data_IF_020256121534
#
_entry.id   IF_020256121534
#
_cell.length_a   1.000
_cell.length_b   1.000
_cell.length_c   1.000
_cell.angle_alpha   90.00
_cell.angle_beta   90.00
_cell.angle_gamma   90.00
#
_symmetry.space_group_name_H-M   'P 1'
#
loop_
_entity.id
_entity.type
_entity.pdbx_description
1 polymer ?
#
# COMPACT_ATOMS: atom_id res chain seq x y z
N UNK A 1 19.59 -15.58 6.99
CA UNK A 1 20.36 -13.93 6.28
C UNK A 1 20.42 -13.21 6.98
N UNK A 2 19.00 -12.89 8.44
CA UNK A 2 19.09 -11.99 8.86
C UNK A 2 19.65 -12.35 10.23
N UNK A 3 19.40 -13.65 10.75
CA UNK A 3 20.32 -14.09 12.06
C UNK A 3 21.84 -13.75 11.36
N UNK A 4 22.25 -14.00 10.29
CA UNK A 4 23.68 -13.84 9.21
C UNK A 4 23.71 -12.34 9.30
N UNK A 5 23.31 -11.45 9.31
CA UNK A 5 23.45 -10.23 10.02
C UNK A 5 23.92 -9.60 10.96
N UNK A 6 24.05 -10.79 12.02
CA UNK A 6 24.60 -10.91 13.23
C UNK A 6 24.59 -9.27 14.11
N UNK A 7 23.62 -8.64 14.13
CA UNK A 7 22.88 -7.52 14.38
C UNK A 7 23.79 -7.65 15.87
N UNK A 8 23.21 -8.74 16.55
CA UNK A 8 23.91 -8.23 18.28
C UNK A 8 24.96 -9.67 18.49
N UNK A 9 25.67 -9.35 17.13
CA UNK A 9 26.98 -9.67 18.05
C UNK A 9 28.23 -8.52 18.67
N UNK A 10 28.49 -9.29 20.02
CA UNK A 10 28.70 -8.05 20.53
C UNK A 10 30.09 -7.24 19.86
N UNK A 11 31.12 -7.96 18.94
CA UNK A 11 32.29 -7.92 18.47
C UNK A 11 32.11 -7.06 16.96
N UNK A 12 31.42 -6.53 16.58
CA UNK A 12 30.73 -5.62 15.46
C UNK A 12 31.62 -3.96 15.93
N UNK A 13 32.54 -3.61 14.83
CA UNK A 13 32.72 -2.30 15.01
C UNK A 13 31.72 -1.52 15.02
N UNK A 14 31.52 -0.11 15.67
CA UNK A 14 29.71 0.56 15.39
C UNK A 14 29.29 1.29 14.46
N UNK A 15 30.35 1.04 12.96
CA UNK A 15 30.05 1.53 11.48
C UNK A 15 29.27 0.46 11.16
N UNK A 16 29.61 -0.67 11.06
CA UNK A 16 29.18 -1.96 10.66
C UNK A 16 27.87 -2.27 11.40
N UNK A 17 27.58 -1.91 12.75
CA UNK A 17 26.68 -2.16 13.43
C UNK A 17 25.10 -0.96 12.77
N UNK A 18 25.87 0.15 13.05
CA UNK A 18 25.07 0.81 12.46
C UNK A 18 24.33 1.09 10.79
N UNK A 19 25.05 0.60 9.77
CA UNK A 19 25.01 0.27 8.20
C UNK A 19 24.22 -1.10 8.84
N UNK A 20 24.60 -2.18 9.46
CA UNK A 20 23.36 -3.23 9.55
C UNK A 20 22.18 -3.00 9.90
N UNK A 21 21.89 -2.10 10.90
CA UNK A 21 20.49 -1.80 11.67
C UNK A 21 19.92 -1.09 10.53
N UNK A 22 20.15 -0.17 9.67
CA UNK A 22 19.52 0.51 9.02
C UNK A 22 19.19 -0.33 7.83
N UNK A 23 19.95 -1.27 7.51
CA UNK A 23 19.81 -2.17 6.38
C UNK A 23 18.32 -3.39 6.70
N UNK A 24 18.52 -3.39 7.90
CA UNK A 24 17.25 -4.43 8.91
C UNK A 24 15.97 -3.33 8.73
N UNK A 25 16.01 -2.03 9.14
CA UNK A 25 14.74 -1.46 8.62
C UNK A 25 14.59 -1.13 7.40
N UNK A 26 15.08 -1.01 6.52
CA UNK A 26 14.86 -0.91 5.01
C UNK A 26 14.29 -2.55 4.16
N UNK A 27 14.68 -3.67 4.62
CA UNK A 27 14.31 -4.72 4.42
C UNK A 27 12.93 -4.51 4.99
N UNK A 28 12.93 -4.51 6.83
CA UNK A 28 11.97 -4.78 7.57
C UNK A 28 10.46 -4.04 6.99
N UNK A 29 10.62 -2.67 6.79
CA UNK A 29 9.68 -1.77 5.63
C UNK A 29 9.20 -2.28 4.17
N UNK A 30 10.04 -3.36 3.56
CA UNK A 30 9.54 -3.58 2.30
C UNK A 30 9.00 -5.30 2.47
N UNK A 31 9.29 -5.97 3.78
CA UNK A 31 8.94 -7.60 3.96
C UNK A 31 7.32 -7.33 4.83
N UNK A 32 7.37 -6.05 5.65
CA UNK A 32 5.89 -5.49 6.19
C UNK A 32 5.18 -5.22 5.17
N UNK A 33 5.52 -4.50 3.99
CA UNK A 33 4.71 -4.24 2.71
C UNK A 33 4.07 -5.21 1.65
N UNK A 34 5.09 -6.07 1.76
CA UNK A 34 4.66 -7.42 1.03
C UNK A 34 3.42 -8.23 1.91
N UNK A 35 4.11 -8.48 3.39
CA UNK A 35 3.11 -9.06 3.87
C UNK A 35 1.87 -8.54 4.12
N UNK A 36 1.55 -7.17 4.36
CA UNK A 36 -0.02 -6.71 4.38
C UNK A 36 -0.18 -6.91 2.64
N UNK A 37 0.39 -6.32 1.65
CA UNK A 37 -0.18 -6.57 0.23
C UNK A 37 -0.60 -7.83 0.23
N UNK A 38 0.21 -8.83 0.19
CA UNK A 38 0.14 -10.28 -0.53
C UNK A 38 -0.67 -11.48 0.65
N UNK A 39 -0.88 -10.69 2.15
CA UNK A 39 -1.33 -11.76 3.17
C UNK A 39 -0.32 -12.65 3.47
N UNK A 40 1.04 -12.31 3.34
CA UNK A 40 1.79 -13.54 3.84
C UNK A 40 2.57 -13.31 5.05
N UNK A 41 2.52 -14.48 5.63
CA UNK A 41 3.59 -13.85 6.88
C UNK A 41 4.85 -13.54 6.90
N UNK A 42 5.14 -12.42 7.43
CA UNK A 42 6.59 -11.42 7.61
C UNK A 42 7.32 -11.94 8.12
N UNK A 43 8.40 -11.98 6.90
CA UNK A 43 9.93 -12.71 7.82
C UNK A 43 10.22 -12.10 9.01
N UNK A 44 10.20 -10.64 8.98
CA UNK A 44 10.51 -10.33 10.55
C UNK A 44 9.46 -9.92 11.56
N UNK A 45 9.45 -11.23 12.59
CA UNK A 45 8.79 -10.94 13.04
C UNK A 45 8.85 -9.50 14.26
N UNK A 46 7.98 -9.53 14.51
CA UNK A 46 7.43 -8.40 15.71
C UNK A 46 8.82 -8.14 17.02
N UNK A 47 8.94 -9.32 17.07
CA UNK A 47 10.06 -9.29 18.08
C UNK A 47 11.23 -8.60 18.42
N UNK A 48 12.04 -9.04 16.93
CA UNK A 48 12.98 -8.89 16.50
C UNK A 48 12.88 -7.35 16.22
N UNK A 49 12.16 -6.24 15.74
CA UNK A 49 11.89 -5.13 15.75
C UNK A 49 12.66 -4.80 17.12
N UNK A 50 11.70 -5.17 18.49
CA UNK A 50 11.58 -4.47 19.64
C UNK A 50 13.45 -4.80 19.94
N UNK A 51 14.12 -5.85 19.49
CA UNK A 51 15.05 -6.08 19.68
C UNK A 51 16.48 -5.37 19.52
N UNK A 52 15.97 -4.41 18.29
CA UNK A 52 17.23 -4.35 17.49
C UNK A 52 17.18 -2.48 17.36
N UNK A 53 15.75 -1.93 18.06
CA UNK A 53 15.19 -0.62 18.10
C UNK A 53 15.06 0.56 17.08
N UNK A 54 14.96 1.55 17.10
CA UNK A 54 14.75 2.38 16.00
C UNK A 54 16.11 3.25 16.18
N UNK A 55 16.30 3.59 14.65
CA UNK A 55 17.65 4.76 14.81
C UNK A 55 16.88 5.83 14.92
N UNK A 56 18.37 6.15 16.06
CA UNK A 56 17.78 7.92 15.90
C UNK A 56 18.19 8.78 14.84
N UNK A 57 17.38 9.69 15.02
CA UNK A 57 17.13 10.81 13.75
C UNK A 57 18.53 11.59 13.37
N UNK A 58 19.49 11.51 13.86
CA UNK A 58 20.89 11.64 13.79
C UNK A 58 21.81 10.90 12.96
N UNK A 59 21.33 9.94 12.80
CA UNK A 59 22.03 8.85 11.71
C UNK A 59 21.30 8.49 10.67
N UNK A 60 20.10 8.61 10.71
CA UNK A 60 19.00 8.69 9.08
C UNK A 60 19.57 9.98 8.53
N UNK A 61 20.24 11.07 9.02
CA UNK A 61 20.29 12.33 7.89
C UNK A 61 21.39 11.71 6.75
N UNK A 62 21.98 10.39 7.00
CA UNK A 62 23.16 10.10 5.60
C UNK A 62 22.22 9.55 4.05
N UNK A 63 21.07 9.79 4.93
CA UNK A 63 19.95 9.42 3.56
C UNK A 63 19.88 10.71 2.66
N UNK A 64 20.44 11.18 1.80
CA UNK A 64 20.82 12.09 1.39
C UNK A 64 20.02 12.04 -0.15
N UNK A 65 18.41 11.97 0.14
CA UNK A 65 17.79 11.68 -1.42
C UNK A 65 18.23 13.33 -1.98
N UNK A 66 18.58 14.14 -1.52
CA UNK A 66 18.83 15.21 -2.44
C UNK A 66 20.09 16.35 -1.75
N UNK A 67 21.32 16.48 -2.64
CA UNK A 67 22.48 17.35 -2.59
C UNK A 67 21.61 18.65 -2.71
N UNK A 68 21.72 19.67 -1.73
CA UNK A 68 21.93 21.07 -2.17
C UNK A 68 22.94 21.45 -2.84
N UNK A 69 23.42 22.66 -3.54
CA UNK A 69 24.60 23.20 -3.77
C UNK A 69 25.01 23.97 -2.71
N UNK A 70 24.21 24.10 -1.22
CA UNK A 70 24.72 24.80 -0.61
C UNK A 70 24.88 24.18 0.93
N UNK A 71 25.44 23.10 0.64
CA UNK A 71 25.64 21.75 1.85
C UNK A 71 24.96 21.56 2.81
N UNK A 72 23.81 22.48 3.06
CA UNK A 72 22.87 22.81 4.64
C UNK A 72 22.27 21.39 4.26
N UNK A 73 22.24 20.44 5.77
CA UNK A 73 21.74 18.81 5.51
C UNK A 73 20.17 19.31 5.69
N UNK A 74 19.53 18.41 4.55
CA UNK A 74 18.37 18.06 4.12
C UNK A 74 17.60 17.29 5.99
N UNK A 75 16.80 17.76 6.81
CA UNK A 75 16.20 17.01 7.55
C UNK A 75 14.39 16.23 7.35
N UNK A 76 14.02 16.97 6.06
CA UNK A 76 12.88 16.31 5.73
C UNK A 76 13.01 14.55 5.42
N UNK A 77 14.02 14.18 4.47
CA UNK A 77 14.35 12.89 4.20
C UNK A 77 14.43 11.97 5.74
N UNK A 78 15.54 12.71 6.59
CA UNK A 78 15.82 11.89 7.48
C UNK A 78 14.70 11.69 8.38
N UNK A 79 13.47 12.70 8.48
CA UNK A 79 12.44 12.45 9.27
C UNK A 79 11.41 11.72 8.78
N UNK A 80 11.05 11.88 7.54
CA UNK A 80 10.36 11.06 6.52
C UNK A 80 10.37 9.60 6.84
N UNK A 81 12.01 9.42 6.89
CA UNK A 81 12.15 8.08 6.59
C UNK A 81 12.01 7.58 8.01
N UNK A 82 12.24 8.22 9.14
CA UNK A 82 11.99 7.91 10.73
C UNK A 82 10.83 7.28 10.39
N UNK A 83 9.55 8.12 10.02
CA UNK A 83 8.47 7.84 9.77
C UNK A 83 7.49 6.45 10.00
N UNK A 84 8.28 6.53 7.95
CA UNK A 84 8.29 5.53 7.73
C UNK A 84 9.07 3.79 8.25
N UNK A 85 9.67 4.33 9.49
CA UNK A 85 10.41 3.20 10.06
C UNK A 85 9.22 2.56 11.44
N UNK A 86 8.63 4.07 12.12
CA UNK A 86 7.60 3.98 12.76
C UNK A 86 6.17 3.37 12.05
N UNK A 87 5.81 3.78 10.94
CA UNK A 87 5.20 2.90 10.34
C UNK A 87 5.07 1.72 10.36
N UNK A 88 6.28 1.03 9.84
CA UNK A 88 6.59 -0.77 9.85
C UNK A 88 6.36 -1.28 10.99
N UNK A 89 6.37 -0.53 12.12
CA UNK A 89 5.83 -1.31 13.61
C UNK A 89 4.20 -1.48 13.26
N UNK A 90 3.20 -0.65 13.12
CA UNK A 90 2.14 -0.71 12.68
C UNK A 90 1.92 -1.39 11.97
N UNK A 91 2.49 -1.12 10.87
CA UNK A 91 1.79 -2.48 9.96
C UNK A 91 2.60 -3.76 10.25
N UNK A 92 2.91 -4.26 11.20
CA UNK A 92 3.32 -5.74 11.92
C UNK A 92 2.40 -6.06 13.01
N UNK A 93 1.65 -4.76 13.49
CA UNK A 93 0.86 -5.22 14.24
C UNK A 93 -0.84 -5.14 13.54
N UNK A 94 -0.86 -3.73 12.51
CA UNK A 94 -2.02 -4.51 11.37
C UNK A 94 -2.26 -5.94 10.74
N UNK A 95 -0.98 -6.09 10.37
CA UNK A 95 -0.88 -7.35 9.80
C UNK A 95 -1.15 -8.52 11.07
N UNK A 96 -0.92 -8.74 12.44
CA UNK A 96 -1.42 -9.63 12.98
C UNK A 96 -2.70 -9.74 13.68
N UNK A 97 -3.22 -8.17 13.44
CA UNK A 97 -4.95 -8.26 14.05
C UNK A 97 -5.54 -9.03 12.74
N UNK A 98 -5.10 -8.79 11.63
CA UNK A 98 -5.84 -9.18 10.11
C UNK A 98 -6.08 -10.43 9.77
N UNK A 99 -5.08 -11.01 10.09
CA UNK A 99 -4.53 -12.39 9.26
C UNK A 99 -3.64 -13.37 10.50
N UNK A 100 -3.38 -12.47 11.78
CA UNK A 100 -3.05 -14.28 12.65
C UNK A 100 -3.76 -14.67 13.88
N UNK A 101 -4.68 -13.32 14.34
CA UNK A 101 -5.97 -13.41 14.74
C UNK A 101 -6.50 -14.33 13.88
N UNK A 102 -7.15 -15.57 14.83
CA UNK A 102 -8.54 -16.14 14.03
C UNK A 102 -9.61 -16.09 13.98
N UNK A 103 -10.04 -14.39 14.83
CA UNK A 103 -11.09 -13.25 14.35
C UNK A 103 -10.40 -12.21 14.93
N UNK A 104 -10.10 -11.47 14.29
CA UNK A 104 -9.94 -9.69 14.22
C UNK A 104 -11.09 -9.33 15.56
N UNK A 105 -10.62 -8.92 16.56
CA UNK A 105 -11.83 -8.08 17.33
C UNK A 105 -11.88 -6.87 17.21
N UNK A 106 -13.11 -6.01 16.92
CA UNK A 106 -13.62 -5.25 16.45
C UNK A 106 -12.94 -4.06 17.76
N UNK A 107 -12.95 -4.20 18.59
CA UNK A 107 -11.86 -3.41 20.36
C UNK A 107 -10.41 -3.17 19.14
N UNK A 108 -9.55 -3.89 19.03
CA UNK A 108 -8.10 -4.41 18.64
C UNK A 108 -8.39 -3.10 17.20
N UNK A 109 -9.11 -3.44 15.90
CA UNK A 109 -9.21 -2.70 15.02
C UNK A 109 -9.13 -1.80 15.13
N UNK A 110 -10.62 -1.01 16.09
CA UNK A 110 -10.76 0.54 16.65
C UNK A 110 -9.54 1.51 17.43
N UNK A 111 -9.16 0.42 18.06
CA UNK A 111 -7.66 0.23 18.97
C UNK A 111 -6.21 1.05 17.81
N UNK A 112 -6.05 0.04 16.95
CA UNK A 112 -5.06 0.07 16.13
C UNK A 112 -5.47 1.02 14.94
N UNK A 113 -6.62 1.28 14.41
CA UNK A 113 -7.17 2.49 13.63
C UNK A 113 -6.83 3.82 14.25
N UNK A 114 -6.91 4.18 15.27
CA UNK A 114 -6.65 4.93 16.37
C UNK A 114 -5.01 5.29 16.25
N UNK A 115 -4.46 4.40 16.30
CA UNK A 115 -2.95 4.76 16.80
C UNK A 115 -2.32 4.94 15.22
N UNK A 116 -3.22 4.03 14.09
CA UNK A 116 -2.66 4.65 13.01
C UNK A 116 -2.86 6.17 12.56
N UNK A 117 -3.85 6.59 13.37
CA UNK A 117 -4.27 7.68 13.05
C UNK A 117 -3.50 8.39 13.63
N UNK A 118 -2.81 8.32 15.11
CA UNK A 118 -2.43 9.15 16.00
C UNK A 118 -1.03 9.71 15.09
N UNK A 119 -0.37 8.25 14.59
CA UNK A 119 0.74 8.21 13.86
C UNK A 119 1.07 9.07 12.59
N UNK A 120 -0.28 9.20 11.71
CA UNK A 120 -0.63 10.09 10.58
C UNK A 120 -0.69 11.56 10.99
N UNK A 121 -1.43 11.85 12.07
CA UNK A 121 -1.17 13.23 12.45
C UNK A 121 0.20 13.72 13.13
N UNK A 122 0.85 12.96 13.80
CA UNK A 122 2.12 13.60 14.00
C UNK A 122 3.39 13.38 13.21
N UNK A 123 3.28 12.44 12.41
CA UNK A 123 4.18 12.41 10.91
C UNK A 123 4.00 13.74 9.93
N UNK A 124 2.37 13.97 9.69
CA UNK A 124 1.87 15.05 8.85
C UNK A 124 2.61 16.35 9.45
N UNK A 125 1.92 16.70 10.51
CA UNK A 125 2.66 17.80 11.42
C UNK A 125 4.17 18.11 11.44
N UNK A 126 4.72 16.92 11.44
CA UNK A 126 6.53 17.09 11.52
C UNK A 126 7.27 17.53 10.53
N UNK A 127 6.28 16.72 9.31
CA UNK A 127 6.93 16.49 7.82
C UNK A 127 6.39 18.05 7.24
N UNK A 128 5.35 18.26 7.51
CA UNK A 128 4.98 19.52 6.82
C UNK A 128 5.40 21.03 7.61
N UNK A 129 6.24 20.72 8.67
CA UNK A 129 6.89 21.93 9.10
C UNK A 129 8.52 21.76 8.79
N UNK A 130 8.58 20.31 8.33
CA UNK A 130 9.79 20.15 8.00
C UNK A 130 9.76 20.66 6.43
N UNK A 131 8.81 20.42 5.43
CA UNK A 131 8.69 20.70 3.83
C UNK A 131 8.45 22.48 4.20
N UNK A 132 8.07 23.43 4.84
CA UNK A 132 7.99 24.50 4.74
C UNK A 132 9.43 25.11 4.94
N UNK A 133 9.90 24.63 6.05
CA UNK A 133 11.38 24.87 6.15
C UNK A 133 12.49 24.54 4.93
N UNK A 134 12.14 23.82 4.04
CA UNK A 134 13.54 23.36 3.37
C UNK A 134 12.56 23.56 1.57
N UNK A 135 11.80 23.40 1.73
CA UNK A 135 11.34 23.71 -0.16
C UNK A 135 11.46 25.35 -0.68
N UNK A 136 11.33 26.15 0.52
CA UNK A 136 12.31 27.58 -0.01
C UNK A 136 13.61 27.17 -0.65
N UNK A 137 14.73 26.39 -0.05
CA UNK A 137 16.13 26.10 -0.51
C UNK A 137 16.07 25.22 -1.21
N UNK A 138 15.05 24.72 -1.76
CA UNK A 138 15.24 23.44 -2.78
C UNK A 138 15.13 23.55 -4.30
N UNK A 139 15.62 23.20 -5.04
CA UNK A 139 15.47 23.39 -6.92
C UNK A 139 13.98 22.76 -6.71
N UNK A 140 13.17 23.48 -8.31
CA UNK A 140 12.20 22.58 -8.14
C UNK A 140 11.84 21.48 -8.33
N UNK A 141 12.94 20.50 -8.83
CA UNK A 141 13.05 18.99 -8.74
C UNK A 141 12.78 18.45 -7.18
N UNK A 142 13.82 19.14 -6.45
CA UNK A 142 13.74 18.58 -5.31
C UNK A 142 12.54 18.80 -4.06
N UNK A 143 12.00 20.37 -4.53
CA UNK A 143 10.62 20.60 -3.82
C UNK A 143 9.21 19.54 -4.03
N UNK A 144 9.85 19.26 -5.64
CA UNK A 144 8.43 17.98 -6.30
C UNK A 144 9.01 17.09 -5.50
N UNK A 145 9.74 16.39 -4.82
CA UNK A 145 10.11 15.24 -4.58
C UNK A 145 9.08 15.47 -3.35
N UNK A 146 9.61 16.39 -2.27
CA UNK A 146 9.06 16.88 -0.83
C UNK A 146 7.36 16.67 -1.01
N UNK A 147 7.22 17.31 -2.25
CA UNK A 147 5.15 16.94 -2.49
C UNK A 147 4.54 15.51 -2.73
N UNK A 148 5.66 14.52 -3.05
CA UNK A 148 5.66 13.04 -3.01
C UNK A 148 5.34 12.51 -2.41
N UNK A 149 6.94 12.88 -1.56
CA UNK A 149 6.88 11.80 -0.17
C UNK A 149 5.46 12.55 0.65
N UNK A 150 4.88 13.56 1.14
CA UNK A 150 3.84 13.87 1.68
C UNK A 150 2.46 13.23 1.07
N UNK A 151 2.43 13.43 -0.62
CA UNK A 151 1.52 12.26 -0.91
C UNK A 151 1.60 10.80 -0.65
N UNK A 152 2.50 10.03 -0.35
CA UNK A 152 3.14 9.08 -0.55
C UNK A 152 2.75 8.05 1.40
N UNK A 153 2.93 9.52 2.07
CA UNK A 153 2.98 9.38 3.48
C UNK A 153 0.89 9.15 4.09
N UNK A 154 0.76 10.13 3.74
CA UNK A 154 -1.34 9.65 2.90
C UNK A 154 -1.35 8.65 2.32
N UNK A 155 -1.22 8.16 1.24
CA UNK A 155 -1.76 7.19 0.79
C UNK A 155 -1.41 5.75 1.23
N UNK A 156 -0.08 5.68 2.40
CA UNK A 156 -0.04 4.86 3.05
C UNK A 156 -1.07 4.58 4.42
N UNK A 157 -1.43 5.76 5.12
CA UNK A 157 -2.66 5.76 5.53
C UNK A 157 -3.96 5.57 5.50
N UNK A 158 -4.04 5.79 3.84
CA UNK A 158 -5.42 5.72 4.02
C UNK A 158 -5.65 4.31 3.47
N UNK A 159 -4.20 3.36 2.93
CA UNK A 159 -4.68 1.90 2.24
C UNK A 159 -4.19 1.38 3.73
N UNK A 160 -3.32 1.42 5.09
CA UNK A 160 -3.81 0.90 5.79
C UNK A 160 -4.93 0.91 6.81
N UNK A 161 -5.87 2.10 6.43
CA UNK A 161 -7.17 2.37 7.14
C UNK A 161 -8.23 1.36 6.33
N UNK A 162 -8.13 1.45 5.56
CA UNK A 162 -9.23 0.57 4.68
C UNK A 162 -9.30 -1.14 4.75
N UNK A 163 -7.51 -1.21 5.22
CA UNK A 163 -7.35 -3.29 5.58
C UNK A 163 -8.06 -2.72 6.71
N UNK A 164 -7.75 -2.06 7.84
CA UNK A 164 -8.64 -1.89 9.11
C UNK A 164 -10.12 -2.31 9.27
N UNK A 165 -10.34 -0.58 8.58
CA UNK A 165 -12.03 -0.43 8.73
C UNK A 165 -12.74 -1.91 8.10
N UNK A 166 -12.35 -2.44 6.62
CA UNK A 166 -13.23 -2.91 6.01
C UNK A 166 -13.80 -4.16 6.87
N UNK A 167 -12.82 -4.48 7.83
CA UNK A 167 -12.96 -5.81 8.66
C UNK A 167 -14.46 -5.29 9.73
N UNK A 168 -14.47 -4.55 9.97
CA UNK A 168 -15.60 -3.71 11.34
C UNK A 168 -16.78 -2.87 10.27
N UNK A 169 -17.92 -3.83 10.41
CA UNK A 169 -19.13 -2.85 10.38
C UNK A 169 -19.66 -1.56 10.39
N UNK A 170 -19.01 -1.52 11.61
CA UNK A 170 -18.92 0.15 12.13
C UNK A 170 -18.54 1.16 11.59
N UNK A 171 -17.66 1.02 10.97
CA UNK A 171 -16.38 1.83 9.75
C UNK A 171 -16.72 1.76 8.72
N UNK A 172 -17.53 1.33 8.05
CA UNK A 172 -18.01 1.34 6.22
C UNK A 172 -18.51 2.64 5.42
N UNK A 173 -18.69 3.28 6.19
CA UNK A 173 -18.28 5.02 5.74
C UNK A 173 -16.74 5.30 5.47
N UNK A 174 -15.89 5.03 6.61
CA UNK A 174 -14.35 5.36 6.28
C UNK A 174 -14.08 4.43 5.65
N UNK A 175 -14.22 3.34 5.45
CA UNK A 175 -13.45 2.31 4.03
C UNK A 175 -13.82 3.07 2.94
N UNK A 176 -14.87 3.49 2.63
CA UNK A 176 -15.48 3.50 1.23
C UNK A 176 -14.86 5.07 0.98
N UNK A 177 -15.23 5.76 1.96
CA UNK A 177 -14.25 7.34 1.84
C UNK A 177 -12.49 6.98 1.71
N UNK A 178 -12.09 6.74 2.10
CA UNK A 178 -10.91 5.87 2.28
C UNK A 178 -10.48 5.98 0.98
N UNK A 179 -11.11 4.57 0.53
CA UNK A 179 -11.06 4.04 -0.88
C UNK A 179 -11.06 4.98 -2.22
N UNK A 180 -12.19 6.40 -2.17
CA UNK A 180 -12.25 7.20 -3.01
C UNK A 180 -11.29 7.96 -2.79
N UNK A 181 -10.57 8.49 -1.72
CA UNK A 181 -9.63 9.57 -1.58
C UNK A 181 -7.85 8.63 -1.57
N UNK A 182 -7.51 7.89 -2.17
CA UNK A 182 -6.97 6.83 -2.68
C UNK A 182 -6.65 7.11 -3.94
N UNK A 183 -7.79 6.86 -4.91
CA UNK A 183 -7.84 6.97 -5.88
C UNK A 183 -7.61 8.52 -6.57
N UNK A 184 -8.22 9.19 -5.93
CA UNK A 184 -7.91 10.90 -6.29
C UNK A 184 -6.61 11.26 -5.99
N UNK A 185 -5.94 10.57 -5.14
CA UNK A 185 -4.38 10.65 -4.90
C UNK A 185 -3.50 10.06 -5.89
N UNK A 186 -3.88 9.24 -6.82
CA UNK A 186 -2.89 8.63 -7.86
C UNK A 186 -2.40 10.12 -8.82
N UNK A 187 -3.25 10.67 -9.45
CA UNK A 187 -2.92 11.61 -10.38
C UNK A 187 -1.64 12.57 -9.70
N UNK A 188 -1.55 12.95 -8.32
CA UNK A 188 -0.25 13.57 -7.53
C UNK A 188 0.87 12.71 -7.60
N UNK A 189 0.63 11.50 -7.16
CA UNK A 189 1.56 10.19 -7.50
C UNK A 189 2.98 10.56 -8.39
N UNK A 190 3.76 10.93 -9.13
CA UNK A 190 4.55 10.97 -10.39
C UNK A 190 4.87 10.17 -10.68
N UNK A 191 4.18 8.83 -11.59
CA UNK A 191 5.45 7.43 -12.20
C UNK A 191 6.23 7.87 -13.11
N UNK A 192 5.99 9.20 -13.50
CA UNK A 192 6.99 9.49 -15.08
C UNK A 192 8.36 9.44 -14.58
N UNK A 193 8.87 10.15 -13.57
CA UNK A 193 10.16 10.47 -13.05
C UNK A 193 10.65 9.06 -11.66
N UNK A 194 11.79 8.77 -11.98
CA UNK A 194 12.70 8.33 -10.76
C UNK A 194 13.10 9.36 -9.44
N UNK A 195 11.72 8.95 -8.62
CA UNK A 195 11.85 9.77 -7.50
C UNK A 195 12.11 9.03 -6.21
N UNK A 196 13.11 9.50 -5.34
CA UNK A 196 13.68 9.19 -4.28
C UNK A 196 12.48 8.48 -3.27
N UNK A 197 11.63 8.68 -3.24
CA UNK A 197 10.45 8.60 -2.16
C UNK A 197 8.74 7.63 -2.91
N UNK A 198 9.38 8.01 -4.40
CA UNK A 198 8.16 6.75 -4.56
C UNK A 198 8.79 5.13 -4.38
N UNK A 199 7.83 4.85 -3.49
CA UNK A 199 8.09 3.38 -2.91
C UNK A 199 8.01 2.13 -3.91
N UNK A 200 8.48 0.90 -3.72
CA UNK A 200 8.18 -0.32 -3.87
C UNK A 200 6.71 -0.39 -4.72
N UNK A 201 6.84 -0.27 -6.48
CA UNK A 201 6.12 -0.19 -7.44
C UNK A 201 4.99 -0.86 -7.06
N UNK A 202 4.94 -2.32 -6.83
CA UNK A 202 3.84 -3.16 -6.32
C UNK A 202 2.74 -2.16 -5.51
N UNK A 203 2.91 -1.31 -4.00
CA UNK A 203 1.87 -0.90 -3.49
C UNK A 203 1.47 0.43 -4.19
N UNK A 204 1.90 1.29 -5.19
CA UNK A 204 1.19 1.82 -6.34
C UNK A 204 0.57 1.24 -7.41
N UNK A 205 0.79 -0.12 -6.96
CA UNK A 205 -0.49 -0.70 -8.17
C UNK A 205 -1.32 -1.78 -7.60
N UNK A 206 -1.33 -2.66 -6.62
CA UNK A 206 -1.55 -2.97 -5.86
C UNK A 206 -2.82 -2.47 -4.86
N UNK A 207 -2.75 -1.27 -3.98
CA UNK A 207 -3.22 -0.47 -3.12
C UNK A 207 -4.58 -0.06 -4.31
N UNK A 208 -3.95 1.01 -5.42
CA UNK A 208 -5.29 1.43 -5.88
C UNK A 208 -5.95 -0.03 -7.11
N UNK A 209 -5.80 -1.03 -7.04
CA UNK A 209 -6.62 -2.18 -7.57
C UNK A 209 -7.82 -2.69 -6.47
N UNK A 210 -6.32 -2.73 -5.55
CA UNK A 210 -7.89 -3.25 -3.65
C UNK A 210 -8.65 -2.07 -4.02
N UNK A 211 -8.58 -1.21 -4.14
CA UNK A 211 -9.44 0.24 -4.01
C UNK A 211 -10.58 0.39 -5.00
N UNK A 212 -9.89 0.09 -6.17
CA UNK A 212 -10.89 -0.34 -7.48
C UNK A 212 -12.04 -1.07 -7.51
N UNK A 213 -11.26 -2.43 -6.79
CA UNK A 213 -12.54 -3.82 -6.41
C UNK A 213 -13.39 -3.55 -5.35
N UNK A 214 -12.59 -2.94 -4.89
CA UNK A 214 -13.64 -1.94 -3.20
C UNK A 214 -14.80 -1.61 -4.09
N UNK A 215 -14.74 -0.33 -4.37
CA UNK A 215 -16.20 -0.01 -5.14
C UNK A 215 -16.42 -0.24 -5.72
N UNK A 216 -16.30 -1.05 -6.95
CA UNK A 216 -16.91 -2.03 -7.94
C UNK A 216 -17.98 -2.86 -7.10
N UNK A 217 -17.82 -3.63 -6.17
CA UNK A 217 -18.35 -4.55 -5.37
C UNK A 217 -19.23 -3.70 -4.85
N UNK A 218 -19.20 -2.20 -4.36
CA UNK A 218 -19.94 -1.38 -3.31
C UNK A 218 -21.44 -0.95 -4.43
N UNK A 219 -20.58 -0.54 -5.99
CA UNK A 219 -21.51 -0.13 -7.01
C UNK A 219 -22.40 -1.44 -7.16
N UNK A 220 -22.16 -2.71 -7.18
CA UNK A 220 -22.34 -3.51 -8.21
C UNK A 220 -23.55 -4.05 -6.71
N UNK A 221 -22.92 -4.11 -5.67
CA UNK A 221 -23.83 -4.94 -4.50
C UNK A 221 -25.57 -4.17 -4.61
N UNK A 222 -26.43 -4.76 -3.92
CA UNK A 222 -27.77 -3.92 -3.43
C UNK A 222 -27.41 -3.58 -1.86
N UNK A 223 -26.42 -2.92 -1.70
CA UNK A 223 -26.37 -2.20 -0.26
C UNK A 223 -27.18 -1.23 -0.26
N UNK A 224 -26.95 -1.14 1.34
CA UNK A 224 -28.45 -0.14 1.42
C UNK A 224 -28.31 1.33 1.66
N UNK A 225 -26.74 1.68 0.74
CA UNK A 225 -26.83 2.91 0.79
C UNK A 225 -27.33 3.55 -0.37
N UNK A 226 -27.34 5.09 -0.21
CA UNK A 226 -28.10 5.90 -1.22
C UNK A 226 -27.65 5.56 -3.00
N UNK A 227 -28.24 5.52 -3.62
CA UNK A 227 -28.25 5.50 -5.11
C UNK A 227 -27.08 7.04 -5.60
N UNK A 228 -27.40 8.16 -4.76
CA UNK A 228 -26.49 9.31 -5.05
C UNK A 228 -24.76 9.18 -4.44
N UNK A 229 -24.57 8.46 -3.56
CA UNK A 229 -23.77 8.28 -2.86
C UNK A 229 -22.52 7.51 -3.53
N UNK A 230 -23.85 6.33 -4.45
CA UNK A 230 -23.10 5.10 -5.20
C UNK A 230 -22.62 6.11 -6.40
N UNK A 231 -23.16 6.82 -6.95
CA UNK A 231 -22.33 7.85 -8.36
C UNK A 231 -21.31 8.37 -8.35
N UNK A 232 -20.67 8.35 -7.34
CA UNK A 232 -19.90 9.37 -6.69
C UNK A 232 -18.38 8.38 -7.43
N UNK A 233 -18.93 6.83 -6.70
CA UNK A 233 -17.57 6.08 -6.88
C UNK A 233 -16.99 5.20 -8.56
N UNK A 234 -18.56 5.29 -9.56
CA UNK A 234 -17.56 5.57 -11.04
C UNK A 234 -16.61 6.86 -11.39
N UNK A 235 -16.44 7.82 -11.12
CA UNK A 235 -16.01 8.95 -11.21
C UNK A 235 -14.25 8.41 -10.27
N UNK A 236 -14.85 8.22 -9.32
CA UNK A 236 -13.12 7.97 -8.66
C UNK A 236 -12.29 7.07 -9.40
N UNK A 237 -13.27 5.43 -9.87
CA UNK A 237 -12.76 4.83 -10.52
C UNK A 237 -12.05 5.02 -11.96
N UNK A 238 -12.65 6.01 -12.70
CA UNK A 238 -11.56 6.31 -13.70
C UNK A 238 -10.12 6.95 -13.45
N UNK A 239 -10.13 7.21 -12.20
CA UNK A 239 -8.58 8.18 -11.99
C UNK A 239 -7.64 6.90 -12.46
N UNK A 240 -7.95 5.55 -12.25
CA UNK A 240 -7.06 4.35 -12.12
C UNK A 240 -6.64 4.04 -13.16
N UNK A 241 -7.34 4.09 -14.13
CA UNK A 241 -6.86 4.03 -15.95
C UNK A 241 -6.11 4.73 -16.20
N UNK A 242 -6.56 6.30 -15.71
CA UNK A 242 -6.09 7.26 -16.34
C UNK A 242 -4.43 7.54 -15.85
N UNK A 243 -3.91 6.74 -14.67
CA UNK A 243 -2.58 6.82 -13.58
C UNK A 243 -1.85 5.40 -14.53
N UNK A 244 -2.82 4.16 -14.84
CA UNK A 244 -2.09 3.31 -15.28
C UNK A 244 -2.06 3.25 -16.59
N UNK A 245 -2.50 4.36 -17.09
CA UNK A 245 -1.87 4.83 -18.53
C UNK A 245 -0.40 5.27 -18.68
N UNK A 246 0.00 6.26 -17.62
CA UNK A 246 1.44 6.90 -17.69
C UNK A 246 1.76 6.04 -17.29
N UNK A 247 1.49 5.24 -15.96
CA UNK A 247 2.52 3.55 -15.22
C UNK A 247 2.95 3.00 -16.80
N UNK A 248 2.47 2.91 -17.83
CA UNK A 248 2.71 1.79 -19.23
C UNK A 248 3.65 2.40 -20.02
N UNK A 249 4.03 3.46 -19.75
CA UNK A 249 4.84 4.17 -20.39
C UNK A 249 6.43 3.42 -19.80
N UNK A 250 6.42 3.11 -18.54
CA UNK A 250 7.65 2.23 -18.18
C UNK A 250 7.29 0.77 -18.13
N UNK A 251 5.83 0.09 -17.62
CA UNK A 251 5.40 -1.63 -18.18
C UNK A 251 4.67 -1.80 -18.75
N UNK A 252 5.10 -2.38 -19.16
CA UNK A 252 3.84 -3.27 -20.80
C UNK A 252 2.82 -3.84 -19.59
N UNK A 253 2.89 -4.69 -18.60
CA UNK A 253 1.86 -4.83 -17.88
C UNK A 253 0.53 -4.18 -17.42
N UNK A 254 0.99 -2.65 -16.84
CA UNK A 254 0.02 -1.50 -16.48
C UNK A 254 -0.34 -1.81 -17.88
N UNK A 255 -0.20 -1.58 -19.10
CA UNK A 255 -1.26 -1.77 -20.21
C UNK A 255 -2.67 -2.54 -20.26
N UNK A 256 -1.99 -3.73 -19.92
CA UNK A 256 -3.09 -4.82 -19.47
C UNK A 256 -3.96 -4.53 -18.32
N UNK A 257 -3.36 -3.80 -17.06
CA UNK A 257 -4.38 -3.78 -16.26
C UNK A 257 -5.25 -2.51 -16.43
N UNK A 258 -4.63 -1.20 -17.18
CA UNK A 258 -5.53 -0.50 -17.56
C UNK A 258 -6.57 -1.12 -18.41
N UNK A 259 -6.61 -1.84 -19.59
CA UNK A 259 -7.73 -2.26 -19.83
C UNK A 259 -8.50 -3.55 -19.39
N UNK A 260 -8.10 -4.14 -18.38
CA UNK A 260 -8.97 -4.59 -17.78
C UNK A 260 -9.46 -3.38 -16.56
N UNK A 261 -9.28 -2.13 -15.80
CA UNK A 261 -9.40 -1.23 -15.65
C UNK A 261 -10.81 -0.64 -15.61
N UNK A 262 -10.78 -0.34 -16.78
CA UNK A 262 -11.60 0.34 -18.02
C UNK A 262 -12.89 -0.65 -18.05
N UNK A 263 -12.69 -1.92 -18.01
CA UNK A 263 -13.87 -3.26 -17.76
C UNK A 263 -14.54 -2.71 -16.64
N UNK A 264 -14.06 -3.01 -15.95
CA UNK A 264 -14.59 -2.81 -14.13
C UNK A 264 -15.33 -1.60 -13.84
N UNK A 265 -14.50 -0.13 -14.77
CA UNK A 265 -15.43 1.06 -14.30
C UNK A 265 -16.46 1.34 -15.72
N UNK A 266 -16.41 0.62 -16.54
CA UNK A 266 -17.98 0.09 -17.76
C UNK A 266 -18.73 -0.32 -16.47
N UNK A 267 -18.56 -1.36 -16.29
CA UNK A 267 -19.76 -2.74 -15.28
C UNK A 267 -19.94 -1.70 -14.54
N UNK A 268 -19.35 -0.90 -13.58
CA UNK A 268 -19.76 0.00 -12.43
C UNK A 268 -21.18 1.38 -12.83
N UNK A 269 -20.38 1.94 -13.62
CA UNK A 269 -21.52 2.56 -14.63
C UNK A 269 -22.76 2.22 -15.29
N UNK A 270 -22.78 0.95 -15.72
CA UNK A 270 -24.13 0.22 -16.34
C UNK A 270 -24.82 -0.24 -15.17
N UNK A 271 -24.12 -0.46 -14.02
CA UNK A 271 -24.87 -0.91 -12.26
C UNK A 271 -25.92 0.06 -12.19
N UNK A 272 -25.04 1.45 -11.80
CA UNK A 272 -26.16 2.61 -11.37
C UNK A 272 -27.36 3.36 -12.97
N UNK A 273 -26.31 3.12 -14.13
CA UNK A 273 -27.70 3.24 -14.99
C UNK A 273 -28.95 2.25 -15.05
N UNK A 274 -28.51 1.12 -14.49
CA UNK A 274 -29.72 0.30 -14.66
C UNK A 274 -30.68 0.49 -12.96
N UNK A 275 -30.20 0.66 -12.39
CA UNK A 275 -30.89 1.16 -10.36
C UNK A 275 -31.14 2.15 -11.14
N UNK A 276 -30.88 2.95 -11.68
CA UNK A 276 -31.70 4.27 -11.87
C UNK A 276 -32.79 4.22 -13.02
N UNK A 277 -32.77 3.36 -13.71
CA UNK A 277 -33.74 3.14 -14.73
C UNK A 277 -35.00 2.45 -13.48
N UNK A 278 -34.50 1.53 -13.17
CA UNK A 278 -35.22 0.49 -12.12
C UNK A 278 -36.53 1.76 -10.96
N UNK A 279 -35.70 2.42 -10.32
CA UNK A 279 -36.08 3.65 -9.32
C UNK A 279 -36.99 4.63 -10.67
N UNK A 280 -36.80 5.14 -11.22
CA UNK A 280 -37.88 5.88 -12.46
C UNK A 280 -38.94 5.12 -13.24
N UNK A 281 -38.96 3.70 -13.03
CA UNK A 281 -40.21 3.59 -13.56
C UNK A 281 -40.93 2.67 -11.92
N UNK A 282 -40.96 2.80 -11.12
CA UNK A 282 -41.44 2.47 -9.41
C UNK A 282 -42.88 3.79 -9.31
N UNK A 283 -42.23 5.27 -9.94
CA UNK A 283 -43.05 6.21 -9.96
C UNK A 283 -44.03 6.31 -11.16
N UNK A 284 -44.21 5.43 -12.00
CA UNK A 284 -45.48 5.58 -13.30
C UNK A 284 -46.33 4.82 -12.51
N UNK A 285 -47.65 5.17 -11.62
CA UNK A 285 -48.65 5.10 -11.47
C UNK A 285 -49.35 4.39 -12.99
N UNK A 286 -49.59 2.99 -13.36
CA UNK A 286 -50.34 1.95 -14.13
C UNK A 286 -49.98 1.53 -15.36
N UNK A 287 -49.21 0.24 -14.96
CA UNK A 287 -49.45 -0.69 -16.09
C UNK A 287 -48.77 -2.06 -15.23
N UNK A 288 -50.09 -2.49 -15.16
CA UNK A 288 -49.67 -3.93 -14.24
C UNK A 288 -49.35 -5.21 -15.63
N UNK A 289 -47.80 -4.97 -14.47
CA UNK A 289 -46.84 -6.23 -15.35
C UNK A 289 -47.82 -7.17 -15.12
N UNK A 290 -48.28 -8.15 -16.17
CA UNK A 290 -48.36 -9.46 -15.95
C UNK A 290 -47.06 -10.88 -15.63
N UNK A 291 -47.33 -11.32 -14.60
CA UNK A 291 -46.70 -12.06 -14.03
C UNK A 291 -46.71 -13.38 -14.94
N UNK A 292 -45.58 -13.29 -15.58
CA UNK A 292 -45.22 -14.58 -16.17
C UNK A 292 -43.33 -14.13 -16.91
N UNK A 293 -42.93 -14.39 -15.91
CA UNK A 293 -41.41 -14.72 -16.40
C UNK A 293 -40.68 -14.63 -14.73
N UNK A 294 -40.58 -15.76 -14.46
CA UNK A 294 -39.81 -15.89 -12.92
C UNK A 294 -38.63 -16.54 -13.79
N UNK A 295 -37.85 -16.03 -14.12
CA UNK A 295 -35.87 -16.86 -14.01
C UNK A 295 -35.38 -15.39 -12.87
N UNK A 296 -35.43 -16.06 -11.87
CA UNK A 296 -33.76 -15.37 -11.25
C UNK A 296 -32.72 -15.81 -12.09
N UNK A 297 -32.07 -14.30 -12.31
CA UNK A 297 -30.95 -14.11 -12.47
C UNK A 297 -29.63 -15.11 -12.33
N UNK A 298 -29.22 -15.99 -13.48
CA UNK A 298 -27.91 -17.04 -12.88
C UNK A 298 -26.92 -16.33 -12.16
N UNK A 299 -27.40 -15.58 -11.27
CA UNK A 299 -25.75 -14.37 -10.35
C UNK A 299 -26.16 -14.26 -8.87
N UNK A 300 -27.33 -14.66 -8.62
CA UNK A 300 -27.77 -14.56 -7.41
C UNK A 300 -26.61 -15.86 -6.29
N UNK A 301 -25.98 -16.65 -6.77
CA UNK A 301 -24.73 -16.97 -6.16
C UNK A 301 -23.76 -16.53 -5.72
N UNK A 302 -23.28 -15.49 -6.32
CA UNK A 302 -21.83 -14.74 -6.24
C UNK A 302 -21.76 -13.86 -5.31
N UNK A 303 -22.29 -13.73 -4.42
CA UNK A 303 -22.93 -12.57 -3.37
C UNK A 303 -22.01 -12.58 -2.23
N UNK A 304 -21.14 -13.59 -2.17
CA UNK A 304 -20.13 -13.56 -0.74
C UNK A 304 -18.67 -14.06 -0.95
N UNK A 305 -18.48 -15.19 -2.30
CA UNK A 305 -17.39 -16.09 -2.60
C UNK A 305 -16.47 -14.69 -3.34
N UNK A 306 -16.60 -14.10 -3.68
CA UNK A 306 -15.83 -13.20 -4.81
C UNK A 306 -15.15 -11.98 -4.31
N UNK A 307 -15.65 -11.55 -3.07
CA UNK A 307 -15.27 -10.60 -1.66
C UNK A 307 -14.28 -11.55 -0.99
N UNK A 308 -14.96 -12.56 -0.57
CA UNK A 308 -13.92 -13.61 -0.05
C UNK A 308 -12.90 -14.11 -0.68
N UNK A 309 -12.66 -14.76 -1.79
CA UNK A 309 -11.54 -15.59 -2.63
C UNK A 309 -10.70 -14.19 -3.16
N UNK A 310 -11.07 -12.87 -3.72
CA UNK A 310 -10.12 -12.03 -3.81
C UNK A 310 -9.51 -11.52 -3.04
N UNK A 311 -10.11 -11.33 -1.37
CA UNK A 311 -9.52 -10.99 0.31
C UNK A 311 -9.22 -12.04 0.97
N UNK A 312 -9.27 -13.16 0.63
CA UNK A 312 -8.71 -14.32 2.02
C UNK A 312 -10.10 -13.93 2.76
N UNK A 313 -11.25 -14.99 3.37
CA UNK A 313 -11.88 -15.05 3.80
C UNK A 313 -11.54 -16.60 4.28
N UNK A 314 -10.83 -16.91 5.24
CA UNK A 314 -10.87 -18.80 5.46
C UNK A 314 -12.34 -19.32 5.54
N UNK A 315 -12.69 -19.97 4.58
CA UNK A 315 -13.97 -21.04 4.73
C UNK A 315 -13.02 -22.08 4.32
N UNK A 316 -12.72 -23.03 5.20
CA UNK A 316 -12.13 -24.53 4.72
C UNK A 316 -10.71 -24.50 4.61
N UNK A 317 -10.61 -25.72 5.56
CA UNK A 317 -8.57 -25.58 5.60
C UNK A 317 -7.98 -26.40 4.51
N UNK A 318 -7.84 -25.83 3.35
CA UNK A 318 -6.79 -26.16 2.54
C UNK A 318 -5.88 -25.56 1.59
N UNK A 319 -4.95 -24.56 2.12
CA UNK A 319 -4.18 -23.52 1.14
C UNK A 319 -3.68 -24.25 -0.14
N UNK A 320 -3.58 -23.96 -1.15
CA UNK A 320 -3.08 -24.91 -2.97
C UNK A 320 -1.76 -24.10 -2.09
N UNK A 321 -0.65 -25.29 -2.25
CA UNK A 321 0.52 -24.69 -2.14
C UNK A 321 1.33 -24.49 -3.95
N UNK A 322 1.43 -23.51 -4.02
CA UNK A 322 1.90 -23.29 -5.49
C UNK A 322 3.63 -22.46 -4.67
N UNK A 323 4.01 -23.19 -5.37
CA UNK A 323 5.81 -22.72 -4.30
C UNK A 323 6.36 -23.18 -3.39
N UNK A 324 6.16 -24.85 -4.01
CA UNK A 324 7.32 -25.72 -3.09
C UNK A 324 8.30 -25.73 -3.98
N UNK A 325 9.45 -24.28 -2.92
CA UNK A 325 10.87 -24.35 -3.78
C UNK A 325 11.71 -25.35 -2.87
N UNK A 326 12.43 -26.09 -3.49
CA UNK A 326 13.10 -27.45 -3.27
C UNK A 326 14.54 -26.86 -2.34
N UNK A 327 15.02 -27.13 -1.62
CA UNK A 327 15.80 -27.05 -0.30
C UNK A 327 17.11 -27.88 -0.72
N UNK A 328 17.82 -27.13 -1.51
CA UNK A 328 19.38 -27.85 -1.84
C UNK A 328 20.37 -26.88 -0.81
N UNK A 329 20.83 -27.97 -0.26
CA UNK A 329 22.22 -26.90 0.70
C UNK A 329 22.90 -26.19 0.32
N UNK A 330 23.16 -25.15 0.78
CA UNK A 330 24.15 -24.08 0.84
C UNK A 330 25.31 -24.01 1.94
N UNK A 331 26.51 -24.27 1.08
CA UNK A 331 27.31 -24.16 2.03
C UNK A 331 28.70 -23.22 2.13
N UNK A 332 29.32 -22.89 2.98
CA UNK A 332 29.84 -21.67 3.58
C UNK A 332 30.58 -21.02 2.30
N UNK A 333 29.70 -19.59 2.28
CA UNK A 333 31.04 -18.70 1.65
C UNK A 333 29.94 -17.19 1.77
N UNK A 334 28.65 -16.99 2.83
CA UNK A 334 28.56 -15.94 3.47
C UNK A 334 28.89 -14.28 3.53
N UNK A 335 30.15 -14.61 3.86
CA UNK A 335 31.19 -13.81 4.00
C UNK A 335 31.59 -12.48 3.33
N UNK A 336 31.87 -13.34 2.26
CA UNK A 336 32.10 -12.62 0.86
C UNK A 336 31.39 -11.68 0.06
N UNK A 337 29.59 -12.38 0.07
CA UNK A 337 28.68 -12.27 -0.07
C UNK A 337 28.41 -10.94 0.59
N UNK A 338 28.84 -10.82 1.72
CA UNK A 338 28.13 -9.57 2.46
C UNK A 338 29.25 -8.44 1.92
N UNK A 339 30.22 -8.41 2.04
CA UNK A 339 31.28 -7.29 1.44
C UNK A 339 30.80 -7.14 0.52
N UNK A 340 30.42 -8.05 -0.64
CA UNK A 340 29.83 -7.10 -2.09
C UNK A 340 28.81 -6.47 -2.17
N UNK A 341 27.91 -6.91 -1.14
CA UNK A 341 26.32 -6.04 -0.86
C UNK A 341 26.92 -4.86 -0.32
N UNK A 342 27.95 -4.88 0.38
CA UNK A 342 28.56 -3.49 1.34
C UNK A 342 28.43 -2.73 0.10
N UNK A 343 29.36 -3.15 -0.72
CA UNK A 343 30.22 -2.25 -1.77
C UNK A 343 29.01 -1.95 -2.97
N UNK A 344 28.20 -2.63 -2.68
CA UNK A 344 26.84 -2.51 -3.41
C UNK A 344 26.11 -1.14 -2.85
N UNK A 345 25.93 -1.53 -1.36
CA UNK A 345 25.11 -0.43 -0.72
C UNK A 345 25.97 0.82 -0.28
N UNK A 346 26.51 0.96 -0.42
CA UNK A 346 27.57 2.46 -0.06
C UNK A 346 27.83 3.69 -1.07
N UNK A 347 27.27 2.59 -2.50
CA UNK A 347 27.45 3.66 -3.69
C UNK A 347 25.89 3.87 -3.98
N UNK A 348 24.77 3.15 -3.15
CA UNK A 348 23.48 2.88 -3.71
C UNK A 348 22.09 3.41 -2.86
N UNK A 349 22.79 4.25 -2.01
CA UNK A 349 21.89 4.95 -1.12
C UNK A 349 20.63 5.37 -2.05
N UNK A 350 20.57 6.08 -3.12
CA UNK A 350 19.49 5.92 -4.31
C UNK A 350 19.13 5.28 -4.98
N UNK A 351 20.03 3.79 -4.95
CA UNK A 351 19.10 2.62 -6.08
C UNK A 351 19.01 1.61 -5.15
N UNK A 352 19.12 1.53 -4.03
CA UNK A 352 18.23 0.10 -3.14
C UNK A 352 17.09 0.05 -3.43
N UNK A 353 16.01 1.35 -4.29
CA UNK A 353 14.90 0.34 -4.76
C UNK A 353 15.02 0.16 -6.06
N UNK A 354 16.17 -0.03 -7.46
CA UNK A 354 16.39 -0.52 -8.26
C UNK A 354 15.96 -1.67 -8.75
N UNK A 355 16.37 -2.73 -7.61
CA UNK A 355 16.59 -3.93 -7.69
C UNK A 355 14.78 -4.87 -7.61
N UNK A 356 14.23 -3.51 -6.90
CA UNK A 356 12.48 -3.98 -7.21
C UNK A 356 11.65 -3.42 -8.08
N UNK A 357 12.82 -2.45 -9.25
CA UNK A 357 12.01 -2.22 -10.00
C UNK A 357 11.84 -3.51 -11.41
N UNK A 358 10.70 -3.80 -11.61
CA UNK A 358 10.39 -4.72 -12.80
C UNK A 358 11.51 -4.69 -13.89
N UNK A 359 12.22 -5.28 -14.51
CA UNK A 359 13.34 -5.63 -15.12
C UNK A 359 13.15 -4.33 -16.25
N UNK A 360 14.32 -3.55 -16.34
CA UNK A 360 14.70 -3.07 -17.50
C UNK A 360 15.61 -3.71 -18.32
N UNK A 361 15.28 -4.90 -18.53
CA UNK A 361 15.62 -5.84 -19.51
C UNK A 361 16.01 -5.04 -20.78
N UNK A 362 17.07 -4.67 -21.62
CA UNK A 362 17.63 -4.54 -22.43
C UNK A 362 17.09 -5.72 -23.72
#
# INVERSE_FOLDING_TARGET
MLQALGLNQRSLDPQTREWRQRLFWHLNLLDKGFAIIFGRNPTFNRAMQRQIGVPKLGRLQYIRSHENSSGTPMVFGANFMHQKILLSYLMGDIWHCLYEEERPNDDSIKSLYKDLLSWYNEAKRLLDAAAVSEKPFCNTKNAKSIDIALCAMEFHFLYLSILLTRSSPDMEQEFLQNSKQILNLLPSMSVKAKEPYHQIIWQLVCCPLTTLLILLCDTVSNSTRSLEEKKENPAAMELFPGYLKDLSQRDSLARRLEGIARVFVRHARSAIDFQTAANSSILSPGVQRSAAFSEDPPWSLYDETLCASVFGSNGDGSIPTVFSMRSDNYDTDIVNDLTALQSSFDVCGDRLFDWLTWDTGN
#
